data_IF_896476656804
#
_entry.id   IF_896476656804
#
_cell.length_a   1.000
_cell.length_b   1.000
_cell.length_c   1.000
_cell.angle_alpha   90.00
_cell.angle_beta   90.00
_cell.angle_gamma   90.00
#
_symmetry.space_group_name_H-M   'P 1'
#
loop_
_entity.id
_entity.type
_entity.pdbx_description
1 polymer ?
#
# COMPACT_ATOMS: atom_id res chain seq x y z
N UNK A 1 27.04 -4.85 27.33
CA UNK A 1 28.48 -3.80 26.47
C UNK A 1 28.03 -2.55 27.23
N UNK A 2 28.19 -1.73 28.18
CA UNK A 2 27.60 -0.09 28.22
C UNK A 2 28.72 0.40 27.74
N UNK A 3 28.51 1.71 27.03
CA UNK A 3 29.08 2.96 26.97
C UNK A 3 29.36 3.86 27.66
N UNK A 4 30.01 4.42 28.23
CA UNK A 4 30.09 5.90 29.21
C UNK A 4 29.56 7.08 28.28
N UNK A 5 28.64 7.68 29.02
CA UNK A 5 28.43 9.07 28.68
C UNK A 5 27.21 9.83 29.24
N UNK A 6 27.38 10.28 30.16
CA UNK A 6 26.47 11.28 31.89
C UNK A 6 25.63 12.30 30.52
N UNK A 7 24.47 12.45 30.27
CA UNK A 7 24.18 13.42 29.65
C UNK A 7 22.82 13.50 30.38
N UNK A 8 22.84 14.03 32.06
CA UNK A 8 21.69 14.62 32.71
C UNK A 8 20.44 15.08 32.09
N UNK A 9 19.43 14.39 31.28
CA UNK A 9 18.15 14.82 30.88
C UNK A 9 17.24 14.55 31.09
N UNK A 10 16.03 14.34 31.07
CA UNK A 10 14.86 13.57 30.50
C UNK A 10 15.64 12.95 29.23
N UNK A 11 15.28 11.36 28.80
CA UNK A 11 15.40 11.48 27.28
C UNK A 11 14.32 12.09 26.20
N UNK A 12 15.26 12.83 25.34
CA UNK A 12 14.75 13.17 24.56
C UNK A 12 13.98 12.55 24.05
N UNK A 13 12.19 12.55 23.75
CA UNK A 13 11.61 11.41 23.56
C UNK A 13 12.27 10.59 21.78
N UNK A 14 12.90 9.59 21.64
CA UNK A 14 13.66 8.70 20.89
C UNK A 14 12.56 8.81 19.39
N UNK A 15 12.14 9.55 18.67
CA UNK A 15 11.41 9.38 17.67
C UNK A 15 11.25 7.90 17.25
N UNK A 16 10.32 7.44 17.70
CA UNK A 16 10.01 5.77 17.15
C UNK A 16 9.29 5.87 15.62
N UNK A 17 10.25 5.04 14.37
CA UNK A 17 9.98 5.08 13.33
C UNK A 17 9.14 3.79 13.13
N UNK A 18 7.99 3.77 12.53
CA UNK A 18 7.03 2.44 11.87
C UNK A 18 7.23 1.78 10.60
N UNK A 19 7.63 1.39 10.54
CA UNK A 19 7.08 0.26 8.94
C UNK A 19 5.68 -0.31 8.96
N UNK A 20 5.17 0.74 7.28
CA UNK A 20 3.97 0.98 7.35
C UNK A 20 3.63 -0.44 5.94
N UNK A 21 4.67 -0.30 5.35
CA UNK A 21 4.85 -1.50 4.01
C UNK A 21 5.93 -1.73 3.45
N UNK A 22 6.42 -2.89 3.37
CA UNK A 22 7.34 -3.48 2.66
C UNK A 22 7.64 -3.96 1.38
N UNK A 23 8.48 -3.07 0.37
CA UNK A 23 8.77 -3.83 -0.59
C UNK A 23 10.22 -4.55 -1.13
N UNK A 24 9.79 -5.95 -1.95
CA UNK A 24 11.07 -6.55 -1.97
C UNK A 24 11.85 -6.04 -3.37
N UNK A 25 12.66 -5.27 -3.84
CA UNK A 25 13.30 -5.12 -4.98
C UNK A 25 14.22 -6.05 -5.88
N UNK A 26 15.07 -6.30 -4.97
CA UNK A 26 16.13 -7.27 -5.28
C UNK A 26 16.51 -8.34 -4.11
N UNK A 27 17.15 -9.42 -4.55
CA UNK A 27 17.63 -10.18 -3.74
C UNK A 27 18.17 -9.72 -2.29
N UNK A 28 19.19 -8.37 -2.21
CA UNK A 28 19.86 -7.65 -1.20
C UNK A 28 19.39 -5.81 -1.10
N UNK A 29 17.84 -5.77 -1.51
CA UNK A 29 17.52 -4.83 -1.62
C UNK A 29 16.18 -4.49 -1.63
N UNK A 30 15.52 -3.43 -0.37
CA UNK A 30 14.31 -3.43 0.16
C UNK A 30 14.08 -2.42 0.33
N UNK A 31 12.77 -1.56 0.30
CA UNK A 31 11.83 -0.61 -0.13
C UNK A 31 10.90 -0.23 1.17
N UNK A 32 10.70 0.62 1.71
CA UNK A 32 9.67 0.70 2.40
C UNK A 32 8.80 1.80 2.77
N UNK A 33 7.70 2.12 3.14
CA UNK A 33 7.27 3.79 3.64
C UNK A 33 7.49 2.94 5.15
N UNK A 34 7.26 4.32 5.74
CA UNK A 34 7.90 4.87 7.12
C UNK A 34 7.17 5.83 7.94
N UNK A 35 6.31 5.82 8.79
CA UNK A 35 6.29 6.76 9.47
C UNK A 35 7.16 7.13 10.90
N UNK A 36 7.52 8.32 11.32
CA UNK A 36 7.93 8.95 12.25
C UNK A 36 6.76 9.20 13.28
N UNK A 37 7.51 9.22 14.69
CA UNK A 37 6.69 10.04 15.81
C UNK A 37 7.47 11.07 16.44
N UNK A 38 6.89 12.08 15.93
CA UNK A 38 7.34 13.42 16.65
C UNK A 38 8.23 14.28 15.42
N UNK A 39 7.14 15.37 15.83
CA UNK A 39 7.84 16.62 14.28
C UNK A 39 7.00 16.13 13.11
N UNK A 40 5.95 16.99 13.25
CA UNK A 40 5.69 17.15 11.30
C UNK A 40 5.22 15.69 10.52
N UNK A 41 4.71 14.34 11.57
CA UNK A 41 4.17 13.54 11.26
C UNK A 41 3.97 13.19 9.43
N UNK A 42 5.11 13.33 8.63
CA UNK A 42 5.05 12.67 7.58
C UNK A 42 5.43 11.13 7.52
N UNK A 43 4.63 10.17 6.08
CA UNK A 43 5.13 9.42 5.52
C UNK A 43 6.44 9.41 4.63
N UNK A 44 7.79 9.09 4.89
CA UNK A 44 8.92 8.53 3.91
C UNK A 44 9.33 7.31 3.28
N UNK A 45 9.74 7.34 1.94
CA UNK A 45 10.50 6.24 1.45
C UNK A 45 11.63 5.84 1.92
N UNK A 46 11.73 4.46 2.73
CA UNK A 46 13.13 4.06 3.33
C UNK A 46 13.43 2.98 2.46
N UNK A 47 14.99 3.09 2.39
CA UNK A 47 15.51 1.77 1.64
C UNK A 47 16.35 1.15 2.97
N UNK A 48 17.09 -0.37 2.50
CA UNK A 48 17.39 -1.50 3.27
C UNK A 48 18.16 -2.27 2.50
N UNK A 49 19.79 -2.31 2.63
CA UNK A 49 20.27 -3.45 2.12
C UNK A 49 20.35 -4.83 3.86
N UNK A 50 19.66 -5.83 3.66
CA UNK A 50 19.15 -6.31 4.55
C UNK A 50 20.67 -7.39 5.13
N UNK A 51 21.31 -7.38 5.75
CA UNK A 51 21.71 -7.85 6.38
C UNK A 51 23.84 -7.29 6.15
N UNK A 52 23.85 -6.56 5.36
CA UNK A 52 25.14 -5.15 4.51
C UNK A 52 24.98 -4.08 5.45
N UNK A 53 23.98 -3.35 5.59
CA UNK A 53 23.70 -2.06 6.75
C UNK A 53 22.88 -2.36 7.61
N UNK A 54 22.86 -1.76 8.21
CA UNK A 54 21.83 -1.64 9.57
C UNK A 54 20.99 -0.82 9.38
N UNK A 55 20.79 0.53 8.78
CA UNK A 55 20.36 1.75 8.83
C UNK A 55 19.40 1.92 7.37
N UNK A 56 18.34 2.44 7.60
CA UNK A 56 17.29 3.02 6.96
C UNK A 56 17.33 4.25 6.22
N UNK A 57 17.52 4.24 5.34
CA UNK A 57 18.03 5.69 4.50
C UNK A 57 16.82 6.13 3.63
N UNK A 58 16.13 7.20 4.81
CA UNK A 58 14.50 7.70 4.54
C UNK A 58 14.97 8.76 4.09
N UNK A 59 13.89 8.97 2.75
CA UNK A 59 13.45 10.17 1.72
C UNK A 59 12.15 10.49 1.92
N UNK A 60 12.41 11.43 2.37
CA UNK A 60 10.81 12.71 2.50
C UNK A 60 10.83 12.89 1.53
N UNK A 61 9.44 12.88 0.69
CA UNK A 61 8.93 13.60 -0.41
C UNK A 61 9.25 15.28 -0.56
N UNK A 62 9.59 15.81 -1.45
CA UNK A 62 9.97 17.28 -1.05
C UNK A 62 8.49 17.85 -0.65
N UNK A 63 8.36 18.03 0.48
CA UNK A 63 7.44 18.45 1.37
C UNK A 63 8.28 19.87 1.85
N UNK A 64 7.54 21.19 1.42
CA UNK A 64 7.65 22.41 1.70
C UNK A 64 7.45 23.25 0.52
N UNK A 65 7.51 23.31 -0.80
CA UNK A 65 7.22 24.07 -1.29
C UNK A 65 6.47 23.57 -2.62
N UNK A 66 6.34 22.69 -2.87
CA UNK A 66 4.57 21.87 -3.73
C UNK A 66 3.92 20.86 -3.15
N UNK A 67 2.91 21.98 -2.45
CA UNK A 67 1.77 21.31 -1.95
C UNK A 67 1.12 20.44 -2.74
N UNK A 68 1.28 20.05 -4.21
CA UNK A 68 0.34 19.58 -5.32
C UNK A 68 0.34 17.97 -5.38
N UNK A 69 1.47 17.87 -4.55
CA UNK A 69 2.17 15.75 -4.77
C UNK A 69 1.04 15.12 -3.46
N UNK A 70 1.18 15.81 -2.92
CA UNK A 70 0.22 15.40 -1.56
C UNK A 70 1.14 14.15 -0.50
N UNK A 71 0.37 13.77 0.21
CA UNK A 71 1.03 12.29 1.49
C UNK A 71 1.01 11.20 0.55
N UNK A 72 2.71 10.71 1.36
CA UNK A 72 3.06 9.14 0.12
C UNK A 72 1.93 8.24 1.06
N UNK A 73 1.06 7.92 -0.26
CA UNK A 73 -0.17 6.27 -0.10
C UNK A 73 0.57 5.39 -0.03
N UNK A 74 1.19 4.70 -1.31
CA UNK A 74 1.51 4.03 -1.39
C UNK A 74 2.94 3.64 -2.06
N UNK A 75 3.68 2.51 -2.29
CA UNK A 75 4.85 2.04 -2.90
C UNK A 75 4.46 0.79 -4.04
N UNK A 76 5.36 0.39 -4.86
CA UNK A 76 5.27 -0.61 -5.69
C UNK A 76 6.08 -0.94 -6.90
N UNK A 77 6.69 -2.59 -6.58
CA UNK A 77 8.03 -2.42 -7.53
C UNK A 77 7.19 -2.59 -9.08
N UNK A 78 7.63 -2.39 -9.77
CA UNK A 78 7.31 -2.49 -11.46
C UNK A 78 8.54 -2.44 -12.48
N UNK A 79 8.71 -2.87 -13.55
CA UNK A 79 9.61 -3.08 -14.37
C UNK A 79 10.94 -2.28 -14.00
N UNK A 80 11.21 -3.13 -12.75
CA UNK A 80 12.89 -2.98 -11.86
C UNK A 80 12.70 -1.49 -11.48
N UNK A 81 11.75 -0.71 -11.24
CA UNK A 81 11.81 0.33 -11.12
C UNK A 81 10.88 0.66 -9.27
N UNK A 82 11.35 1.21 -8.80
CA UNK A 82 10.41 1.85 -7.52
C UNK A 82 9.18 3.13 -7.86
N UNK A 83 7.76 2.82 -7.59
CA UNK A 83 6.95 3.68 -7.77
C UNK A 83 6.00 4.25 -7.11
N UNK A 84 5.89 5.49 -6.39
CA UNK A 84 5.01 5.46 -5.34
C UNK A 84 3.86 6.04 -5.53
N UNK A 85 2.85 6.16 -4.91
CA UNK A 85 1.46 6.71 -5.02
C UNK A 85 1.22 7.97 -3.62
N UNK A 86 1.16 9.06 -4.33
CA UNK A 86 0.91 10.03 -3.11
C UNK A 86 -0.72 10.77 -3.81
N UNK A 87 -0.80 11.43 -3.08
CA UNK A 87 -2.70 11.95 -2.47
C UNK A 87 -3.53 12.08 -4.16
N UNK A 88 -4.28 12.27 -4.15
CA UNK A 88 -5.37 12.39 -5.39
C UNK A 88 -4.74 11.59 -6.38
N UNK A 89 -3.93 10.51 -6.08
CA UNK A 89 -3.63 9.67 -7.40
C UNK A 89 -2.15 9.89 -7.86
N UNK A 90 -1.58 10.88 -7.39
CA UNK A 90 -0.12 11.19 -7.92
C UNK A 90 1.00 10.23 -7.90
N UNK A 91 1.31 9.59 -9.57
CA UNK A 91 2.60 8.91 -9.26
C UNK A 91 3.75 9.35 -9.83
N UNK A 92 4.55 8.96 -9.03
CA UNK A 92 5.89 9.41 -9.08
C UNK A 92 7.15 7.74 -9.05
N UNK A 93 8.19 8.16 -9.70
CA UNK A 93 8.96 6.93 -9.71
C UNK A 93 10.03 7.50 -9.13
N UNK A 94 11.05 6.81 -8.58
CA UNK A 94 12.44 6.76 -7.67
C UNK A 94 13.35 5.44 -8.46
N UNK A 95 14.57 6.57 -8.65
CA UNK A 95 15.81 6.01 -9.59
C UNK A 95 16.25 5.66 -8.16
N UNK A 96 17.27 4.51 -8.20
CA UNK A 96 18.18 3.96 -7.39
C UNK A 96 19.58 4.34 -7.84
N UNK A 97 20.15 4.95 -6.55
CA UNK A 97 21.84 5.94 -7.09
C UNK A 97 22.41 4.79 -6.25
N UNK A 98 23.47 4.29 -6.85
CA UNK A 98 24.70 3.56 -6.12
C UNK A 98 25.43 4.69 -5.47
N UNK A 99 25.26 4.28 -4.06
CA UNK A 99 26.36 5.02 -2.99
C UNK A 99 27.28 4.32 -2.89
N UNK A 100 28.17 4.58 -1.79
CA UNK A 100 29.40 4.33 -1.28
C UNK A 100 29.01 3.67 -0.13
N UNK A 101 27.81 2.75 -0.06
CA UNK A 101 27.69 1.71 0.92
C UNK A 101 26.32 1.76 1.34
N UNK A 102 25.41 2.92 1.36
CA UNK A 102 24.06 3.21 2.00
C UNK A 102 23.27 3.12 0.04
N UNK A 103 22.28 2.70 0.12
CA UNK A 103 21.21 2.63 -0.58
C UNK A 103 20.18 3.99 -0.68
N UNK A 104 20.61 4.73 -1.87
CA UNK A 104 19.71 6.14 -2.02
C UNK A 104 18.54 6.16 -2.85
N UNK A 105 17.48 6.70 -3.16
CA UNK A 105 17.03 7.62 -4.17
C UNK A 105 17.10 8.35 -4.82
N UNK A 106 16.90 8.71 -5.97
CA UNK A 106 17.03 10.31 -6.77
C UNK A 106 15.47 10.72 -6.04
N UNK A 107 15.63 12.30 -6.85
CA UNK A 107 14.05 12.76 -6.49
C UNK A 107 13.12 12.10 -7.77
N UNK A 108 12.07 12.27 -6.90
CA UNK A 108 10.96 11.90 -7.70
C UNK A 108 10.65 12.52 -8.76
N UNK A 109 10.51 11.44 -9.70
CA UNK A 109 10.21 11.59 -11.19
C UNK A 109 8.58 11.34 -11.16
N UNK A 110 8.08 12.37 -11.69
CA UNK A 110 6.63 12.76 -11.48
C UNK A 110 6.17 12.12 -13.26
N UNK A 111 5.10 11.14 -13.28
CA UNK A 111 4.85 10.80 -14.50
C UNK A 111 3.27 10.75 -15.02
N UNK A 112 2.23 10.86 -13.71
CA UNK A 112 0.79 11.33 -13.70
C UNK A 112 0.12 11.85 -12.83
N UNK A 113 -0.01 12.99 -13.11
CA UNK A 113 -0.86 13.90 -12.25
C UNK A 113 -2.17 13.00 -11.48
N UNK A 114 -2.23 13.37 -10.15
CA UNK A 114 -3.55 12.96 -9.74
C UNK A 114 -4.47 13.33 -9.96
N UNK A 115 -5.69 12.60 -11.01
CA UNK A 115 -7.13 13.54 -10.77
C UNK A 115 -7.73 13.47 -9.50
N UNK A 116 -8.55 14.75 -9.76
CA UNK A 116 -9.60 15.82 -8.92
C UNK A 116 -10.73 14.80 -8.25
N UNK A 117 -10.54 13.64 -9.24
CA UNK A 117 -11.91 12.37 -8.69
C UNK A 117 -12.39 11.81 -9.99
N UNK A 118 -12.60 10.75 -10.25
CA UNK A 118 -13.31 10.09 -11.65
C UNK A 118 -14.91 11.06 -11.71
N UNK A 119 -14.34 11.04 -13.40
CA UNK A 119 -15.41 11.93 -14.36
C UNK A 119 -16.94 11.75 -13.59
N UNK A 120 -17.09 10.20 -13.41
CA UNK A 120 -18.70 9.88 -12.70
C UNK A 120 -18.71 9.59 -11.36
N UNK A 121 -18.08 10.25 -10.48
CA UNK A 121 -18.04 10.36 -9.16
C UNK A 121 -19.28 10.88 -8.89
N UNK A 122 -19.95 9.95 -8.02
CA UNK A 122 -21.29 10.71 -7.43
C UNK A 122 -21.22 11.97 -6.16
N UNK A 123 -21.98 12.74 -6.12
CA UNK A 123 -21.32 13.83 -5.13
C UNK A 123 -21.15 13.53 -3.48
N UNK A 124 -21.93 12.41 -2.97
CA UNK A 124 -21.77 12.44 -2.02
C UNK A 124 -20.67 10.54 -1.71
N UNK A 125 -20.22 10.38 -2.56
CA UNK A 125 -18.45 9.54 -2.55
C UNK A 125 -16.91 10.17 -2.37
N UNK A 126 -16.94 9.63 -1.21
CA UNK A 126 -15.30 10.55 -0.48
C UNK A 126 -14.14 9.50 -1.16
N UNK A 127 -13.04 9.71 -1.31
CA UNK A 127 -11.76 9.27 -1.49
C UNK A 127 -11.21 8.76 -0.45
N UNK A 128 -11.00 7.98 -0.08
CA UNK A 128 -11.24 6.92 1.23
C UNK A 128 -9.56 6.13 1.05
N UNK A 129 -9.40 5.74 0.10
CA UNK A 129 -7.80 5.15 0.26
C UNK A 129 -7.16 4.54 -1.62
N UNK A 130 -6.37 4.53 -1.92
CA UNK A 130 -5.35 4.73 -2.85
C UNK A 130 -4.32 3.58 -2.49
N UNK A 131 -4.41 2.24 -3.33
CA UNK A 131 -3.52 1.39 -3.14
C UNK A 131 -2.40 1.06 -4.86
N UNK A 132 -1.74 1.24 -4.91
CA UNK A 132 -0.88 0.94 -5.83
C UNK A 132 -0.13 -0.96 -6.01
N UNK A 133 -0.69 -1.63 -7.09
CA UNK A 133 -0.13 -2.74 -7.49
C UNK A 133 0.28 -3.08 -8.70
N UNK A 134 1.24 -3.78 -9.06
CA UNK A 134 1.32 -4.71 -10.31
C UNK A 134 0.45 -5.51 -10.54
N UNK A 135 -0.08 -5.77 -11.67
CA UNK A 135 -0.96 -6.91 -12.24
C UNK A 135 -0.28 -7.98 -12.22
N UNK A 136 -1.36 -8.75 -12.16
CA UNK A 136 -1.16 -9.98 -11.73
C UNK A 136 -0.46 -10.88 -13.27
N UNK A 137 -1.26 -10.02 -14.57
CA UNK A 137 -0.93 -10.75 -15.81
C UNK A 137 0.42 -9.98 -16.47
N UNK A 138 1.38 -9.26 -16.18
CA UNK A 138 2.19 -8.48 -15.63
C UNK A 138 1.77 -7.26 -17.20
N UNK A 139 3.09 -6.37 -16.98
CA UNK A 139 3.21 -5.57 -17.95
C UNK A 139 2.55 -4.05 -17.71
N UNK A 140 1.46 -4.28 -16.53
CA UNK A 140 0.26 -2.78 -16.00
C UNK A 140 0.59 -2.19 -14.72
N UNK A 141 0.70 -1.11 -14.52
CA UNK A 141 0.74 -0.83 -12.78
C UNK A 141 -0.71 -0.13 -12.54
N UNK A 142 -1.35 -0.94 -11.38
CA UNK A 142 -2.51 -0.41 -10.94
C UNK A 142 -2.98 0.59 -10.03
N UNK A 143 -3.58 1.35 -10.27
CA UNK A 143 -3.98 2.58 -8.91
C UNK A 143 -5.63 1.48 -8.87
N UNK A 144 -5.30 1.03 -7.65
CA UNK A 144 -6.74 0.40 -6.96
C UNK A 144 -7.07 1.54 -5.94
N UNK A 145 -8.65 2.58 -6.13
CA UNK A 145 -8.83 3.33 -5.82
C UNK A 145 -9.94 3.21 -4.80
N UNK A 146 -10.70 3.11 -3.61
CA UNK A 146 -11.26 2.95 -2.96
C UNK A 146 -12.19 4.22 -2.49
N UNK A 147 -12.95 4.35 -2.77
CA UNK A 147 -14.14 5.05 -2.32
C UNK A 147 -15.27 4.36 -1.67
N UNK A 148 -15.58 5.68 -1.10
CA UNK A 148 -16.75 5.29 0.44
C UNK A 148 -18.18 6.21 0.22
N UNK A 149 -19.00 5.68 -0.08
CA UNK A 149 -20.42 6.34 -0.30
C UNK A 149 -21.20 5.89 0.86
N UNK A 150 -22.00 6.89 1.54
CA UNK A 150 -23.38 6.66 2.40
C UNK A 150 -24.10 5.63 2.04
N UNK A 151 -24.42 5.34 0.82
CA UNK A 151 -25.46 5.16 -0.01
C UNK A 151 -24.98 3.24 -0.43
N UNK A 152 -23.82 3.19 -1.06
CA UNK A 152 -23.20 2.41 -1.60
C UNK A 152 -22.44 0.95 -0.79
N UNK A 153 -21.98 2.38 0.20
CA UNK A 153 -20.60 1.55 1.38
C UNK A 153 -19.61 1.73 0.43
N UNK A 154 -18.55 1.05 0.63
CA UNK A 154 -17.09 1.10 0.76
C UNK A 154 -16.90 -0.52 -0.89
N UNK A 155 -16.86 0.81 -1.99
CA UNK A 155 -16.45 0.30 -3.02
C UNK A 155 -15.00 0.28 -4.04
N UNK A 156 -14.70 -0.34 -5.17
CA UNK A 156 -13.06 -0.25 -6.22
C UNK A 156 -13.86 0.21 -6.76
N UNK A 157 -12.60 1.00 -7.76
CA UNK A 157 -12.68 1.45 -9.22
C UNK A 157 -10.92 1.06 -9.22
N UNK A 158 -10.65 0.23 -10.15
CA UNK A 158 -9.08 0.06 -11.00
C UNK A 158 -9.02 0.83 -12.31
N UNK A 159 -7.75 1.55 -11.96
CA UNK A 159 -6.83 2.22 -12.77
C UNK A 159 -5.50 1.41 -13.70
N UNK A 160 -5.79 1.40 -14.65
CA UNK A 160 -3.80 1.05 -15.57
C UNK A 160 -3.18 2.55 -15.53
N UNK A 161 -2.45 2.73 -15.15
CA UNK A 161 -0.75 3.62 -15.51
C UNK A 161 -0.83 3.46 -17.13
N UNK A 162 -1.15 4.93 -17.99
CA UNK A 162 0.09 4.97 -19.23
C UNK A 162 0.59 6.36 -18.48
N UNK A 163 1.75 5.76 -18.48
CA UNK A 163 2.60 6.17 -18.03
C UNK A 163 3.57 7.28 -19.18
N UNK A 164 3.54 6.60 -20.54
CA UNK A 164 3.65 7.50 -21.68
C UNK A 164 2.53 8.48 -22.00
N UNK A 165 1.66 8.51 -21.77
CA UNK A 165 0.12 9.29 -22.00
C UNK A 165 0.02 9.70 -20.71
N UNK A 166 0.85 9.97 -19.75
CA UNK A 166 0.90 10.84 -18.46
C UNK A 166 -0.86 10.71 -17.46
N UNK A 167 -1.45 9.47 -17.68
CA UNK A 167 -2.65 9.46 -17.29
C UNK A 167 -3.13 8.34 -16.72
N UNK A 168 -4.22 7.92 -15.69
CA UNK A 168 -4.97 7.11 -15.50
C UNK A 168 -5.61 6.52 -16.45
N UNK A 169 -5.79 5.71 -17.04
CA UNK A 169 -7.03 4.74 -17.82
C UNK A 169 -8.09 3.92 -16.63
N UNK A 170 -9.56 3.84 -16.47
CA UNK A 170 -10.35 2.96 -15.99
C UNK A 170 -10.04 1.68 -16.76
N UNK A 171 -9.73 0.68 -16.32
CA UNK A 171 -9.39 -1.05 -16.30
C UNK A 171 -10.44 -1.25 -17.39
N UNK A 172 -10.24 -1.65 -18.20
CA UNK A 172 -11.47 -2.55 -19.06
C UNK A 172 -11.87 -3.56 -18.24
N UNK A 173 -13.12 -3.91 -18.29
CA UNK A 173 -13.61 -5.58 -17.71
C UNK A 173 -12.31 -6.44 -18.21
N UNK A 174 -12.46 -7.01 -19.23
CA UNK A 174 -11.64 -7.87 -19.97
C UNK A 174 -10.39 -8.25 -19.27
N UNK A 175 -9.42 -6.96 -18.48
CA UNK A 175 -8.48 -7.06 -18.15
C UNK A 175 -8.44 -7.56 -16.70
N UNK A 176 -9.70 -7.02 -15.90
CA UNK A 176 -9.72 -7.47 -14.49
C UNK A 176 -10.11 -8.88 -14.50
N UNK A 177 -10.68 -9.50 -15.24
CA UNK A 177 -11.79 -10.93 -15.03
C UNK A 177 -10.72 -12.35 -14.32
N UNK A 178 -9.54 -12.09 -14.49
CA UNK A 178 -8.68 -13.26 -13.62
C UNK A 178 -7.98 -12.26 -12.72
N UNK A 179 -7.88 -11.73 -11.98
CA UNK A 179 -7.03 -10.82 -11.04
C UNK A 179 -8.25 -11.09 -10.07
N UNK A 180 -7.16 -11.22 -9.25
CA UNK A 180 -7.21 -11.57 -7.62
C UNK A 180 -6.47 -10.11 -7.05
N UNK A 181 -6.90 -9.22 -6.38
CA UNK A 181 -6.21 -8.15 -6.07
C UNK A 181 -6.79 -8.07 -4.17
N UNK A 182 -5.58 -8.04 -4.01
CA UNK A 182 -5.15 -7.98 -2.03
C UNK A 182 -4.70 -6.44 -2.11
N UNK A 183 -5.27 -6.07 -1.28
CA UNK A 183 -5.33 -4.60 -1.07
C UNK A 183 -5.39 -4.08 0.62
N UNK A 184 -4.26 -3.30 1.13
CA UNK A 184 -3.95 -3.33 2.75
C UNK A 184 -3.12 -1.80 2.78
N UNK A 185 -2.94 -1.69 4.50
CA UNK A 185 -2.10 -0.62 4.68
C UNK A 185 -0.95 -2.01 4.23
N UNK A 186 -0.28 -2.73 4.89
CA UNK A 186 1.24 -3.51 5.01
C UNK A 186 1.18 -4.26 3.50
N UNK A 187 0.20 -4.26 2.73
CA UNK A 187 0.25 -5.43 1.53
C UNK A 187 -0.59 -4.56 0.49
N UNK A 188 0.03 -5.08 -0.75
CA UNK A 188 -0.59 -4.65 -2.12
C UNK A 188 -0.62 -5.60 -3.09
N UNK A 189 -1.34 -7.03 -3.48
CA UNK A 189 -0.51 -7.52 -4.57
C UNK A 189 -1.28 -7.92 -5.39
N UNK A 190 -1.21 -8.51 -6.60
CA UNK A 190 -1.83 -9.07 -7.43
C UNK A 190 -1.54 -10.46 -8.08
N UNK A 191 -2.97 -11.43 -8.41
CA UNK A 191 -2.42 -12.99 -8.28
C UNK A 191 -3.65 -13.48 -9.13
N UNK A 192 -3.28 -14.55 -10.08
CA UNK A 192 -4.33 -14.62 -11.50
C UNK A 192 -5.03 -15.70 -10.41
N UNK A 193 -6.00 -15.20 -11.19
CA UNK A 193 -7.22 -16.19 -10.17
C UNK A 193 -7.43 -17.80 -10.81
N UNK A 194 -7.14 -18.19 -11.93
CA UNK A 194 -7.19 -18.81 -12.69
C UNK A 194 -6.31 -20.03 -12.15
N UNK A 195 -4.71 -19.37 -11.48
CA UNK A 195 -4.13 -20.35 -10.49
C UNK A 195 -4.97 -21.24 -9.68
N UNK A 196 -5.53 -20.83 -9.04
CA UNK A 196 -6.26 -20.99 -7.61
C UNK A 196 -7.90 -22.00 -8.14
N UNK A 197 -8.16 -22.28 -9.80
CA UNK A 197 -9.45 -22.81 -10.18
C UNK A 197 -10.73 -21.68 -10.39
N UNK A 198 -10.63 -20.22 -9.48
CA UNK A 198 -11.69 -19.69 -10.34
C UNK A 198 -12.65 -19.71 -9.94
N UNK A 199 -13.30 -20.11 -9.00
CA UNK A 199 -14.76 -20.55 -8.49
C UNK A 199 -14.72 -19.67 -6.96
N UNK A 200 -15.97 -19.27 -6.69
CA UNK A 200 -16.46 -18.63 -5.35
C UNK A 200 -15.88 -17.36 -5.14
N UNK A 201 -15.38 -17.16 -4.15
CA UNK A 201 -14.29 -15.48 -4.07
C UNK A 201 -13.25 -15.40 -4.68
N UNK A 202 -12.40 -17.02 -5.08
CA UNK A 202 -11.66 -16.76 -6.24
C UNK A 202 -11.63 -16.98 -7.30
N UNK A 203 -12.89 -16.35 -7.67
CA UNK A 203 -13.06 -15.96 -8.92
C UNK A 203 -12.19 -15.00 -9.37
N UNK A 204 -12.02 -14.53 -10.16
CA UNK A 204 -11.55 -13.31 -10.76
C UNK A 204 -12.08 -12.37 -10.61
N UNK A 205 -11.71 -11.06 -10.35
CA UNK A 205 -12.56 -9.63 -10.69
C UNK A 205 -12.64 -9.65 -9.48
N UNK A 206 -11.69 -9.86 -8.62
CA UNK A 206 -11.68 -9.45 -7.26
C UNK A 206 -10.90 -8.39 -6.72
N UNK A 207 -11.21 -8.08 -5.43
CA UNK A 207 -10.35 -7.08 -4.39
C UNK A 207 -10.72 -7.51 -2.88
N UNK A 208 -9.92 -8.28 -2.48
CA UNK A 208 -9.69 -8.21 -1.15
C UNK A 208 -8.90 -7.28 -0.32
N UNK A 209 -9.67 -6.26 0.76
CA UNK A 209 -9.11 -5.54 1.33
C UNK A 209 -8.81 -5.95 3.08
N UNK A 210 -7.79 -5.56 3.78
CA UNK A 210 -7.61 -5.64 4.72
C UNK A 210 -7.75 -4.19 5.57
N UNK A 211 -8.49 -3.80 6.51
CA UNK A 211 -8.82 -3.22 6.78
C UNK A 211 -7.71 -2.66 8.39
N UNK A 212 -6.41 -2.19 7.91
CA UNK A 212 -5.61 -2.48 9.33
C UNK A 212 -5.57 -1.10 10.36
N UNK A 213 -6.76 -0.31 10.37
CA UNK A 213 -7.07 1.06 10.78
C UNK A 213 -7.96 1.52 11.14
N UNK A 214 -8.35 0.16 11.37
CA UNK A 214 -10.11 0.10 12.37
C UNK A 214 -10.33 -1.37 13.24
N UNK A 215 -9.32 -2.06 13.77
CA UNK A 215 -9.41 -2.69 14.73
C UNK A 215 -9.80 -2.67 15.66
N UNK A 216 -11.08 -1.45 15.82
CA UNK A 216 -11.89 -1.49 17.15
C UNK A 216 -13.69 -2.78 16.95
N UNK A 217 -13.31 -3.09 15.66
CA UNK A 217 -14.07 -4.13 15.61
C UNK A 217 -13.36 -5.37 15.05
N UNK A 218 -13.56 -6.64 16.18
CA UNK A 218 -13.21 -7.99 16.30
C UNK A 218 -13.83 -8.66 15.20
N UNK A 219 -14.40 -8.64 13.94
CA UNK A 219 -14.68 -9.43 13.45
C UNK A 219 -14.37 -9.84 11.75
N UNK A 220 -13.29 -8.74 11.20
CA UNK A 220 -13.30 -8.33 9.64
C UNK A 220 -11.67 -9.00 9.85
N UNK A 221 -11.40 -9.91 9.24
CA UNK A 221 -10.31 -10.54 8.39
C UNK A 221 -9.79 -10.02 6.99
N UNK A 222 -10.62 -10.52 6.27
CA UNK A 222 -10.77 -9.80 4.60
C UNK A 222 -12.26 -9.48 4.42
N UNK A 223 -12.61 -8.25 3.93
CA UNK A 223 -13.95 -7.81 2.78
C UNK A 223 -13.18 -8.48 1.26
N UNK A 224 -14.39 -9.04 0.67
CA UNK A 224 -13.98 -9.25 -0.44
C UNK A 224 -15.20 -8.40 -1.87
N UNK A 225 -14.42 -7.80 -2.64
CA UNK A 225 -15.58 -6.69 -3.57
C UNK A 225 -15.47 -7.14 -5.31
N UNK A 226 -16.31 -7.15 -5.77
CA UNK A 226 -16.35 -7.21 -7.16
C UNK A 226 -15.52 -5.54 -7.99
N UNK A 227 -14.78 -5.96 -9.36
CA UNK A 227 -14.44 -4.25 -9.56
C UNK A 227 -14.91 -4.05 -11.02
N UNK A 228 -15.88 -4.69 -11.43
CA UNK A 228 -16.46 -4.42 -12.34
C UNK A 228 -18.13 -3.66 -12.41
N UNK A 229 -18.49 -4.93 -11.31
CA UNK A 229 -20.16 -4.13 -11.00
C UNK A 229 -20.30 -3.70 -10.15
N UNK A 230 -19.42 -2.89 -9.39
CA UNK A 230 -18.68 -2.10 -8.47
C UNK A 230 -19.67 -2.19 -7.26
N UNK A 231 -20.12 -3.41 -6.16
CA UNK A 231 -21.09 -3.80 -5.94
C UNK A 231 -21.53 -2.89 -4.61
N UNK A 232 -22.57 -2.95 -3.97
CA UNK A 232 -23.18 -1.48 -2.94
C UNK A 232 -22.43 -2.33 -1.83
N UNK A 233 -21.68 -2.91 -1.46
CA UNK A 233 -20.53 -3.69 -0.21
C UNK A 233 -19.82 -5.12 -0.20
N UNK A 234 -19.13 -6.23 0.70
CA UNK A 234 -18.02 -7.18 -0.19
C UNK A 234 -19.38 -7.98 -0.74
N UNK A 235 -18.81 -8.96 -1.75
CA UNK A 235 -19.79 -9.82 -2.72
C UNK A 235 -19.10 -11.16 -1.73
N UNK A 236 -18.37 -11.14 -0.42
CA UNK A 236 -18.06 -12.53 0.40
C UNK A 236 -17.55 -11.56 1.53
N UNK A 237 -17.96 -11.58 2.51
CA UNK A 237 -17.00 -10.95 3.89
C UNK A 237 -16.49 -12.56 4.25
N UNK A 238 -15.17 -12.61 4.46
CA UNK A 238 -14.60 -13.99 4.89
C UNK A 238 -14.60 -13.29 7.01
N UNK A 239 -15.27 -13.96 7.41
CA UNK A 239 -15.14 -14.15 8.72
C UNK A 239 -13.82 -14.89 9.48
N UNK A 240 -13.76 -14.28 10.63
CA UNK A 240 -12.27 -15.64 11.21
C UNK A 240 -13.02 -16.43 12.28
N UNK A 241 -14.02 -17.03 11.99
CA UNK A 241 -15.27 -17.58 12.85
C UNK A 241 -14.27 -18.94 13.80
N UNK A 242 -13.13 -19.30 13.56
CA UNK A 242 -12.63 -20.50 14.36
C UNK A 242 -12.01 -19.85 15.67
N UNK A 243 -12.29 -18.97 16.39
CA UNK A 243 -11.83 -19.10 17.74
C UNK A 243 -12.99 -18.08 18.71
N UNK A 244 -13.76 -18.33 18.38
CA UNK A 244 -14.71 -17.98 19.16
C UNK A 244 -15.36 -18.73 20.54
N UNK A 245 -14.72 -19.85 20.85
CA UNK A 245 -15.00 -20.72 21.50
C UNK A 245 -13.22 -21.16 22.54
N UNK A 246 -12.99 -19.94 23.23
CA UNK A 246 -12.11 -19.48 24.87
C UNK A 246 -11.43 -18.76 24.71
N UNK A 247 -12.15 -17.84 25.80
CA UNK A 247 -11.56 -16.64 27.02
C UNK A 247 -11.34 -15.65 25.56
N UNK A 248 -11.96 -14.33 26.35
CA UNK A 248 -11.65 -12.88 26.20
C UNK A 248 -10.08 -12.34 26.17
N UNK A 249 -9.40 -12.53 24.93
CA UNK A 249 -8.31 -12.06 24.88
C UNK A 249 -8.25 -11.00 24.41
N UNK A 250 -8.37 -9.54 24.77
CA UNK A 250 -7.93 -8.40 24.06
C UNK A 250 -6.58 -8.47 23.56
N UNK A 251 -6.29 -8.46 22.64
CA UNK A 251 -5.49 -8.80 21.23
C UNK A 251 -5.32 -6.87 21.59
N UNK A 252 -3.86 -6.63 22.20
CA UNK A 252 -3.14 -5.87 22.02
C UNK A 252 -2.75 -5.11 20.82
N UNK A 253 -2.52 -3.73 20.14
CA UNK A 253 -2.41 -2.94 19.78
C UNK A 253 -0.87 -3.63 18.68
N UNK A 254 -0.03 -4.26 19.84
CA UNK A 254 1.16 -4.77 19.19
C UNK A 254 1.20 -6.38 18.62
N UNK A 255 0.18 -6.77 18.38
CA UNK A 255 0.21 -7.79 17.76
C UNK A 255 -0.29 -7.73 16.07
N UNK A 256 -0.67 -6.79 15.81
CA UNK A 256 -1.29 -7.03 14.16
C UNK A 256 0.04 -6.67 13.66
N UNK A 257 1.11 -6.72 14.26
CA UNK A 257 2.89 -5.75 13.37
C UNK A 257 3.04 -7.15 12.22
N UNK A 258 2.46 -8.36 12.51
CA UNK A 258 3.28 -9.85 11.82
C UNK A 258 2.31 -10.18 10.32
N UNK A 259 1.19 -9.32 9.65
CA UNK A 259 0.42 -9.76 8.39
C UNK A 259 0.95 -9.10 7.21
N UNK A 260 2.64 -8.54 7.42
CA UNK A 260 3.34 -8.35 6.25
C UNK A 260 4.08 -9.13 4.98
N UNK A 261 3.46 -10.61 5.47
CA UNK A 261 4.02 -11.78 5.30
C UNK A 261 3.87 -12.64 4.24
N UNK A 262 2.48 -12.64 4.06
CA UNK A 262 1.90 -13.14 3.29
C UNK A 262 2.28 -13.50 1.31
N UNK A 263 3.92 -13.21 1.25
CA UNK A 263 3.16 -12.98 -0.30
C UNK A 263 4.93 -13.00 -0.64
N UNK A 264 5.66 -13.62 -0.51
CA UNK A 264 6.71 -13.51 -1.78
C UNK A 264 6.61 -12.99 -3.13
N UNK A 265 7.60 -12.02 -3.23
CA UNK A 265 7.96 -11.88 -4.58
C UNK A 265 9.03 -12.91 -5.59
N UNK A 266 8.23 -13.58 -6.07
CA UNK A 266 8.96 -14.08 -7.09
C UNK A 266 9.85 -13.46 -8.03
N UNK A 267 11.27 -13.34 -7.60
CA UNK A 267 12.10 -12.55 -8.07
C UNK A 267 12.91 -14.02 -9.34
#
# INVERSE_FOLDING_TARGET
>A
MELPGSLSGPPAATAEMKICKLVVMSRDLVAAIVSTSGGGGGRAVALCRPGTSPSWSAHHPPGGADHQLGDLRDIAVHGGKLYALHGHGNLCSYDLIAGDGEPKVSSCVHHIAGDALPPNKLPEEHDAGHHLVPSATGGELLLVRHLYSRFLGRHFTVFVADVGGARWSEAAASSLRDQLIFVGTGCSRALTASHYGGVGAMRGNRVFYTNDVEAYSSTHSYLVYDMIMRSNGPVFPIYDDDYLHEGKRRYRYEDTRYLSWFFPSSV
#
